data_IF_570494694154
#
_entry.id   IF_570494694154
#
_cell.length_a   1.000
_cell.length_b   1.000
_cell.length_c   1.000
_cell.angle_alpha   90.00
_cell.angle_beta   90.00
_cell.angle_gamma   90.00
#
_symmetry.space_group_name_H-M   'P 1'
#
loop_
_entity.id
_entity.type
_entity.pdbx_description
1 polymer ?
#
# COMPACT_ATOMS: atom_id res chain seq x y z
N UNK A 1 -2.74 36.64 -5.27
CA UNK A 1 -2.63 35.72 -3.54
C UNK A 1 -3.91 35.02 -3.15
N UNK A 2 -4.61 35.68 -2.81
CA UNK A 2 -5.94 35.05 -2.00
C UNK A 2 -7.10 34.65 -2.58
N UNK A 3 -7.15 34.94 -4.00
CA UNK A 3 -7.99 34.26 -4.86
C UNK A 3 -7.51 33.20 -5.55
N UNK A 4 -6.06 33.06 -5.92
CA UNK A 4 -5.25 31.85 -6.41
C UNK A 4 -5.01 30.77 -5.23
N UNK A 5 -4.83 30.88 -4.08
CA UNK A 5 -5.27 29.85 -3.05
C UNK A 5 -6.21 29.07 -2.67
N UNK A 6 -7.56 29.41 -3.26
CA UNK A 6 -8.82 29.37 -3.23
C UNK A 6 -8.82 28.29 -4.24
N UNK A 7 -7.98 28.54 -5.77
CA UNK A 7 -8.38 27.54 -6.49
C UNK A 7 -7.57 26.22 -7.04
N UNK A 8 -6.69 26.28 -6.11
CA UNK A 8 -5.56 24.86 -5.82
C UNK A 8 -6.64 23.49 -5.50
N UNK A 9 -6.47 22.84 -6.24
CA UNK A 9 -7.23 21.29 -5.84
C UNK A 9 -6.54 20.77 -4.55
N UNK A 10 -7.32 20.53 -3.25
CA UNK A 10 -6.62 19.83 -2.32
C UNK A 10 -6.80 18.41 -2.36
N UNK A 11 -5.88 17.44 -2.08
CA UNK A 11 -5.96 16.21 -1.86
C UNK A 11 -6.40 15.99 -0.18
N UNK A 12 -7.46 15.47 0.28
CA UNK A 12 -7.53 15.48 1.65
C UNK A 12 -7.35 14.00 2.02
N UNK A 13 -6.78 13.95 3.16
CA UNK A 13 -5.95 12.63 3.55
C UNK A 13 -6.50 12.44 4.74
N UNK A 14 -7.10 11.19 4.73
CA UNK A 14 -7.33 10.72 6.68
C UNK A 14 -6.18 9.56 6.87
N UNK A 15 -5.36 9.79 8.26
CA UNK A 15 -4.46 9.38 8.42
C UNK A 15 -3.74 9.92 8.58
N UNK A 16 -2.09 10.47 9.71
CA UNK A 16 -1.03 10.83 9.77
C UNK A 16 -0.03 9.84 10.07
N UNK A 17 0.08 7.99 9.60
CA UNK A 17 0.58 7.37 9.53
C UNK A 17 2.45 7.47 9.34
N UNK A 18 3.25 6.96 9.45
CA UNK A 18 4.60 7.01 9.12
C UNK A 18 4.92 7.10 7.37
N UNK A 19 3.90 5.79 7.16
CA UNK A 19 3.65 5.35 5.85
C UNK A 19 3.16 6.27 4.71
N UNK A 20 2.38 6.86 5.10
CA UNK A 20 1.42 7.99 4.27
C UNK A 20 3.10 9.19 4.42
N UNK A 21 3.24 9.47 5.29
CA UNK A 21 4.73 10.29 5.02
C UNK A 21 5.40 10.20 4.65
N UNK A 22 5.83 8.44 4.34
CA UNK A 22 6.70 8.38 3.23
C UNK A 22 6.62 8.08 2.21
N UNK A 23 5.12 7.92 1.74
CA UNK A 23 5.06 7.57 0.85
C UNK A 23 3.88 8.50 -0.43
N UNK A 24 2.48 8.45 0.05
CA UNK A 24 1.89 9.58 -0.38
C UNK A 24 2.16 10.84 -0.27
N UNK A 25 2.60 11.57 0.53
CA UNK A 25 3.14 12.80 0.91
C UNK A 25 4.07 13.06 0.23
N UNK A 26 5.07 12.15 0.42
CA UNK A 26 6.53 12.11 -0.47
C UNK A 26 6.29 12.26 -1.76
N UNK A 27 5.42 11.74 -2.51
CA UNK A 27 4.93 11.54 -4.18
C UNK A 27 4.85 12.92 -4.26
N UNK A 28 3.61 13.30 -3.27
CA UNK A 28 3.23 14.82 -3.72
C UNK A 28 3.91 15.88 -3.42
N UNK A 29 4.95 15.79 -2.25
CA UNK A 29 6.04 16.61 -2.17
C UNK A 29 7.52 16.34 -3.31
N UNK A 30 7.21 15.65 -3.97
CA UNK A 30 8.62 15.63 -5.26
C UNK A 30 7.44 15.98 -5.98
N UNK A 31 6.81 15.91 -6.62
CA UNK A 31 6.03 16.01 -7.52
C UNK A 31 5.91 17.75 -7.76
N UNK A 32 5.91 18.31 -6.74
CA UNK A 32 5.56 19.90 -6.15
C UNK A 32 6.71 20.18 -6.20
N UNK A 33 7.96 19.72 -5.79
CA UNK A 33 8.87 20.10 -6.16
C UNK A 33 9.65 20.16 -7.16
N UNK A 34 9.17 19.47 -8.37
CA UNK A 34 9.76 19.69 -9.69
C UNK A 34 8.46 20.43 -10.80
N UNK A 35 8.10 20.64 -10.03
CA UNK A 35 6.49 21.86 -11.03
C UNK A 35 5.91 20.42 -11.45
N UNK A 36 5.60 19.75 -11.38
CA UNK A 36 5.09 18.85 -12.14
C UNK A 36 3.05 18.61 -11.30
N UNK A 37 3.03 19.20 -9.94
CA UNK A 37 2.21 19.31 -9.63
C UNK A 37 1.94 20.62 -8.77
N UNK A 38 0.86 20.81 -8.51
CA UNK A 38 0.18 22.49 -7.63
C UNK A 38 -0.49 21.93 -6.44
N UNK A 39 -0.83 20.16 -6.27
CA UNK A 39 -1.36 20.11 -5.69
C UNK A 39 -1.30 20.14 -3.83
N UNK A 40 -1.73 19.98 -3.36
CA UNK A 40 -1.38 20.21 -1.48
C UNK A 40 -2.29 19.56 -0.87
N UNK A 41 -1.96 18.84 0.28
CA UNK A 41 -2.67 17.96 1.42
C UNK A 41 -3.38 18.54 2.43
N UNK A 42 -4.03 18.31 2.77
CA UNK A 42 -4.74 18.64 4.01
C UNK A 42 -4.86 17.29 4.85
N UNK A 43 -4.12 17.33 5.89
CA UNK A 43 -4.53 16.20 6.83
C UNK A 43 -5.67 16.53 7.80
N UNK A 44 -6.23 15.20 7.45
CA UNK A 44 -7.49 15.00 9.19
C UNK A 44 -6.77 14.02 9.74
N UNK A 45 -6.55 14.36 10.99
CA UNK A 45 -6.33 13.00 12.18
C UNK A 45 -7.90 12.68 12.56
N UNK A 46 -8.04 11.74 12.26
CA UNK A 46 -9.80 10.87 13.16
C UNK A 46 -9.52 10.46 14.88
N UNK A 47 -7.71 10.50 15.18
CA UNK A 47 -8.13 9.88 16.54
C UNK A 47 -7.65 10.71 17.42
N UNK A 48 -7.89 10.83 18.59
CA UNK A 48 -7.71 12.10 20.18
C UNK A 48 -6.24 11.46 20.53
N UNK A 49 -5.49 10.66 20.43
CA UNK A 49 -4.38 10.45 20.83
C UNK A 49 -3.44 11.39 21.24
N UNK A 50 -2.93 11.46 22.42
CA UNK A 50 -1.95 12.18 22.36
C UNK A 50 -0.52 12.75 21.61
N UNK A 51 -0.24 11.44 20.90
CA UNK A 51 0.94 11.00 19.82
C UNK A 51 0.11 11.98 18.33
N UNK A 52 -0.80 11.77 18.25
CA UNK A 52 -1.65 12.16 16.85
C UNK A 52 -1.72 13.41 16.93
N UNK A 53 -2.25 14.15 18.26
CA UNK A 53 -1.91 15.59 18.48
C UNK A 53 -1.18 16.38 18.19
N UNK A 54 0.19 15.84 19.00
CA UNK A 54 1.53 16.43 18.30
C UNK A 54 2.15 16.35 17.33
N UNK A 55 1.94 15.67 16.40
CA UNK A 55 1.82 15.55 14.99
C UNK A 55 1.25 16.55 14.31
N UNK A 56 0.08 16.66 14.52
CA UNK A 56 -0.94 17.78 13.64
C UNK A 56 -0.18 19.45 14.13
N UNK A 57 -0.03 19.26 15.48
CA UNK A 57 0.97 20.77 15.75
C UNK A 57 2.17 20.88 15.29
N UNK A 58 2.82 19.75 14.79
CA UNK A 58 4.14 19.76 14.03
C UNK A 58 3.96 20.14 12.86
N UNK A 59 2.73 19.24 12.01
CA UNK A 59 2.58 19.57 10.29
C UNK A 59 2.04 21.25 10.50
N UNK A 60 1.61 21.99 11.18
CA UNK A 60 1.17 23.11 10.94
C UNK A 60 2.09 24.06 11.57
N UNK A 61 3.20 23.75 12.76
CA UNK A 61 4.18 24.60 12.71
C UNK A 61 5.49 24.48 11.66
N UNK A 62 5.60 23.63 10.85
CA UNK A 62 6.62 23.31 10.35
C UNK A 62 6.23 23.43 8.77
N UNK A 63 7.20 23.86 7.73
CA UNK A 63 6.65 24.54 6.18
C UNK A 63 7.45 23.24 5.70
N UNK A 64 7.94 21.90 6.11
CA UNK A 64 8.70 21.34 5.50
C UNK A 64 8.95 19.72 6.45
N UNK A 65 8.79 18.33 7.05
CA UNK A 65 9.70 17.57 7.05
C UNK A 65 10.46 16.53 6.78
N UNK A 66 11.92 15.67 7.48
CA UNK A 66 12.21 14.83 6.43
C UNK A 66 11.74 13.75 5.91
N UNK A 67 11.92 12.96 5.04
CA UNK A 67 11.88 11.46 4.89
C UNK A 67 13.57 11.09 4.85
N UNK A 68 13.77 10.14 5.55
CA UNK A 68 15.11 9.40 5.40
C UNK A 68 14.95 8.07 4.22
N UNK A 69 15.47 8.49 3.07
CA UNK A 69 15.87 7.00 2.55
C UNK A 69 16.95 6.19 2.54
N UNK A 70 16.62 5.29 2.90
CA UNK A 70 18.05 4.18 2.73
C UNK A 70 17.96 2.81 2.60
N UNK A 71 19.13 2.22 1.37
CA UNK A 71 19.11 0.88 0.98
C UNK A 71 19.55 1.23 -0.22
N UNK A 72 19.93 0.37 -0.84
CA UNK A 72 20.12 0.03 -2.25
C UNK A 72 19.40 0.03 -3.65
N UNK A 73 19.44 0.71 -4.49
CA UNK A 73 18.84 1.19 -5.56
C UNK A 73 20.09 1.51 -6.65
N UNK A 74 19.48 0.60 -7.86
CA UNK A 74 20.41 0.49 -9.34
C UNK A 74 21.91 -0.15 -8.94
N UNK A 75 22.57 -0.70 -7.69
CA UNK A 75 23.53 -1.37 -6.79
C UNK A 75 24.29 -0.34 -5.89
N UNK A 76 23.82 1.57 -6.36
CA UNK A 76 24.05 2.09 -5.28
C UNK A 76 23.75 2.42 -3.95
N UNK A 77 24.30 2.26 -3.31
CA UNK A 77 23.94 2.58 -1.46
C UNK A 77 23.60 3.82 -1.74
N UNK A 78 22.05 4.03 -1.35
CA UNK A 78 21.65 5.24 -0.68
C UNK A 78 21.02 5.65 0.44
N UNK A 79 21.41 6.91 1.14
CA UNK A 79 21.21 7.32 2.06
C UNK A 79 21.46 8.94 2.22
N UNK A 80 20.17 8.85 1.66
CA UNK A 80 20.11 10.53 1.67
C UNK A 80 18.69 11.30 2.73
N UNK A 81 18.60 12.21 2.58
CA UNK A 81 17.03 13.22 3.11
C UNK A 81 16.65 14.26 2.70
N UNK A 82 15.53 13.42 2.58
CA UNK A 82 14.64 14.56 1.32
C UNK A 82 13.49 15.18 2.34
N UNK A 83 13.57 16.85 1.76
CA UNK A 83 12.80 17.52 3.23
C UNK A 83 11.00 17.94 1.85
N UNK A 84 10.12 16.75 2.80
CA UNK A 84 8.97 16.79 2.04
C UNK A 84 8.22 18.49 2.05
N UNK A 85 7.64 19.21 1.33
CA UNK A 85 6.69 20.01 1.26
C UNK A 85 5.39 19.89 0.80
N UNK A 86 4.35 19.01 0.96
CA UNK A 86 2.89 18.29 0.24
C UNK A 86 2.33 19.08 1.59
N UNK A 87 2.27 19.54 2.40
CA UNK A 87 1.41 19.84 3.52
C UNK A 87 0.92 21.43 3.52
N UNK A 88 -0.68 21.58 3.48
CA UNK A 88 -1.21 22.99 3.44
C UNK A 88 -1.85 22.57 4.52
N UNK A 89 -2.42 22.29 5.39
CA UNK A 89 -3.21 22.23 7.32
C UNK A 89 -3.60 20.74 7.65
N UNK A 90 -3.32 20.42 8.50
CA UNK A 90 -3.47 19.26 9.48
C UNK A 90 -4.32 19.91 10.40
N UNK A 91 -5.55 19.20 10.51
CA UNK A 91 -6.78 19.44 10.98
C UNK A 91 -7.36 17.96 11.82
N UNK A 92 -7.62 18.38 12.68
CA UNK A 92 -8.53 17.33 14.29
C UNK A 92 -9.77 17.68 13.77
N UNK A 93 -10.25 15.71 13.38
CA UNK A 93 -11.65 15.76 12.90
C UNK A 93 -12.83 16.32 14.32
N UNK A 94 -12.36 15.85 15.19
CA UNK A 94 -13.68 16.28 16.41
C UNK A 94 -13.20 18.08 16.96
N UNK A 95 -12.38 18.63 16.58
CA UNK A 95 -12.15 20.02 16.60
C UNK A 95 -12.55 20.82 15.22
N UNK A 96 -12.13 20.58 14.16
CA UNK A 96 -11.94 21.29 13.59
C UNK A 96 -13.31 20.46 12.17
N UNK A 97 -14.43 19.92 12.10
CA UNK A 97 -14.90 19.44 11.50
C UNK A 97 -15.94 20.00 10.81
N UNK A 98 -16.18 21.29 10.83
CA UNK A 98 -16.89 22.53 10.04
C UNK A 98 -15.79 23.23 8.82
N UNK A 99 -14.86 23.23 9.44
CA UNK A 99 -13.70 23.51 8.68
C UNK A 99 -13.30 22.51 7.81
N UNK A 100 -13.33 20.82 8.03
CA UNK A 100 -13.32 20.16 7.03
C UNK A 100 -14.58 20.12 6.11
N UNK A 101 -15.34 20.15 6.45
CA UNK A 101 -16.89 20.03 5.49
C UNK A 101 -16.67 20.81 4.63
N UNK A 102 -15.97 22.54 4.88
CA UNK A 102 -16.25 23.50 3.73
C UNK A 102 -14.76 22.83 3.14
N UNK A 103 -13.89 23.21 2.97
CA UNK A 103 -12.91 22.69 2.57
C UNK A 103 -13.26 21.31 1.01
N UNK A 104 -13.93 20.15 1.74
CA UNK A 104 -14.23 19.17 1.49
C UNK A 104 -15.34 19.28 0.27
N UNK A 105 -15.66 20.38 0.61
CA UNK A 105 -16.97 21.52 -0.93
C UNK A 105 -16.42 21.84 -1.49
N UNK A 106 -15.56 22.94 -1.25
CA UNK A 106 -14.81 23.84 -1.99
C UNK A 106 -13.76 23.63 -2.94
N UNK A 107 -12.52 23.05 -2.31
CA UNK A 107 -11.43 22.69 -2.76
C UNK A 107 -10.75 21.04 -2.98
N UNK A 108 -11.49 20.32 -2.39
CA UNK A 108 -11.38 18.89 -2.70
C UNK A 108 -11.42 18.09 -3.79
N UNK A 109 -10.41 17.47 -4.37
CA UNK A 109 -10.45 16.65 -5.29
C UNK A 109 -10.48 15.68 -5.61
N UNK A 110 -9.57 15.39 -4.54
CA UNK A 110 -9.19 13.70 -4.24
C UNK A 110 -8.98 13.67 -2.84
N UNK A 111 -9.48 12.07 -2.22
CA UNK A 111 -9.57 12.24 -1.13
C UNK A 111 -8.35 10.30 -1.11
N UNK A 112 -7.29 10.76 -0.13
CA UNK A 112 -6.95 9.45 0.34
C UNK A 112 -7.09 8.74 1.94
N UNK A 113 -7.20 7.84 2.01
CA UNK A 113 -7.09 6.77 3.50
C UNK A 113 -5.92 6.14 3.64
N UNK A 114 -5.45 6.37 4.87
CA UNK A 114 -4.88 4.88 5.39
C UNK A 114 -5.12 5.02 6.73
N UNK A 115 -6.01 4.02 7.26
CA UNK A 115 -6.92 4.30 8.40
C UNK A 115 -6.18 3.17 9.28
N UNK A 116 -5.36 2.53 9.30
CA UNK A 116 -5.19 1.20 9.98
C UNK A 116 -6.04 0.00 9.43
N UNK A 117 -5.50 -0.87 10.20
CA UNK A 117 -6.35 -2.14 10.22
C UNK A 117 -7.79 -2.14 10.26
N UNK A 118 -8.06 -1.65 10.96
CA UNK A 118 -9.76 -1.78 11.15
C UNK A 118 -10.32 -0.48 10.51
N UNK A 119 -9.91 0.52 9.35
CA UNK A 119 -10.10 1.72 8.94
C UNK A 119 -11.83 1.43 8.22
N UNK A 120 -11.90 0.47 8.34
CA UNK A 120 -13.06 0.26 7.06
C UNK A 120 -14.38 -0.05 8.34
N UNK A 121 -14.07 -0.50 9.07
CA UNK A 121 -15.05 -0.98 10.58
C UNK A 121 -16.14 0.50 10.80
N UNK A 122 -17.38 -0.10 10.63
CA UNK A 122 -18.32 0.45 11.17
C UNK A 122 -18.28 0.81 12.50
N UNK A 123 -18.89 2.05 12.89
CA UNK A 123 -19.26 2.30 14.22
C UNK A 123 -20.67 2.04 14.33
N UNK A 124 -21.71 1.59 15.55
CA UNK A 124 -22.28 1.51 16.14
C UNK A 124 -23.39 3.10 16.29
N UNK A 125 -22.66 3.87 16.46
CA UNK A 125 -22.97 4.77 17.51
C UNK A 125 -23.19 6.34 15.67
N UNK A 126 -22.45 5.89 14.85
CA UNK A 126 -22.72 6.26 13.67
C UNK A 126 -24.08 6.05 13.20
N UNK A 127 -24.77 7.12 13.46
CA UNK A 127 -26.26 7.78 12.67
C UNK A 127 -26.71 8.89 11.68
N UNK A 128 -27.85 8.87 11.13
CA UNK A 128 -28.43 9.86 10.45
C UNK A 128 -27.98 11.30 10.69
N UNK A 129 -28.60 11.59 12.23
CA UNK A 129 -28.50 12.99 12.41
C UNK A 129 -27.11 13.56 12.22
N UNK A 130 -26.17 12.64 12.13
CA UNK A 130 -24.68 13.65 12.25
C UNK A 130 -24.38 14.31 10.58
N UNK A 131 -25.34 14.30 9.84
CA UNK A 131 -25.35 14.38 8.36
C UNK A 131 -25.30 16.30 8.80
N UNK A 132 -26.24 16.23 9.50
CA UNK A 132 -26.73 17.96 9.65
C UNK A 132 -25.69 18.48 11.11
N UNK A 133 -25.05 18.10 11.67
CA UNK A 133 -24.11 18.16 13.05
C UNK A 133 -23.08 18.35 12.62
N UNK A 134 -22.06 19.40 13.27
CA UNK A 134 -20.74 19.59 13.39
C UNK A 134 -19.75 18.58 14.27
N UNK A 135 -20.14 17.56 14.80
CA UNK A 135 -20.02 16.58 15.25
C UNK A 135 -19.61 15.24 13.98
N UNK A 136 -18.18 15.10 13.76
CA UNK A 136 -17.11 14.14 13.30
C UNK A 136 -18.16 12.66 13.62
N UNK A 137 -18.15 11.69 12.59
CA UNK A 137 -18.68 10.24 12.71
C UNK A 137 -17.45 10.14 13.24
N UNK A 138 -17.43 8.82 14.05
CA UNK A 138 -16.47 7.67 14.30
C UNK A 138 -15.95 6.92 13.27
N UNK A 139 -16.29 6.08 12.74
CA UNK A 139 -16.24 5.66 11.91
C UNK A 139 -15.16 6.43 10.62
N UNK A 140 -14.46 5.70 9.72
CA UNK A 140 -14.06 6.07 8.52
C UNK A 140 -14.99 6.36 7.46
N UNK A 141 -15.60 5.17 7.27
CA UNK A 141 -17.12 5.16 6.46
C UNK A 141 -18.06 6.21 6.37
N UNK A 142 -18.00 6.67 8.03
CA UNK A 142 -19.41 7.59 8.33
C UNK A 142 -18.75 9.17 8.01
N UNK A 143 -17.84 9.24 8.54
CA UNK A 143 -16.86 10.37 8.03
C UNK A 143 -17.00 10.85 6.63
N UNK A 144 -17.00 9.90 5.59
CA UNK A 144 -16.74 10.56 4.18
C UNK A 144 -18.02 9.81 3.94
N UNK A 145 -19.17 8.97 3.80
CA UNK A 145 -20.53 9.23 4.04
C UNK A 145 -20.79 10.76 4.71
N UNK A 146 -20.64 11.28 5.45
CA UNK A 146 -21.25 13.03 5.69
C UNK A 146 -20.74 13.93 4.86
N UNK A 147 -19.50 13.95 4.72
CA UNK A 147 -18.87 14.84 4.00
C UNK A 147 -19.11 15.06 2.48
N UNK A 148 -19.09 13.63 1.72
CA UNK A 148 -19.81 13.04 0.52
C UNK A 148 -21.18 13.92 0.05
N UNK A 149 -22.03 13.63 1.06
CA UNK A 149 -23.29 14.15 1.46
C UNK A 149 -23.18 16.14 1.10
N UNK A 150 -22.43 16.51 1.81
CA UNK A 150 -22.77 18.25 2.06
C UNK A 150 -21.32 18.58 0.91
N UNK A 151 -21.21 18.13 -0.05
CA UNK A 151 -20.12 18.18 -1.04
C UNK A 151 -21.89 17.88 -2.61
N UNK A 152 -22.78 16.69 -2.34
CA UNK A 152 -23.75 16.59 -2.83
C UNK A 152 -24.60 17.66 -3.06
N UNK A 153 -25.43 18.42 -1.66
CA UNK A 153 -26.01 19.40 -1.61
C UNK A 153 -25.21 20.92 -1.60
N UNK A 154 -23.88 20.57 -1.59
CA UNK A 154 -23.39 22.01 -2.18
C UNK A 154 -23.18 22.22 -3.90
N UNK A 155 -22.59 20.79 -4.72
CA UNK A 155 -22.33 21.30 -5.77
C UNK A 155 -22.64 20.11 -6.81
N UNK A 156 -22.74 18.45 -6.40
CA UNK A 156 -23.16 17.27 -6.73
C UNK A 156 -21.52 17.54 -7.53
N UNK A 157 -20.48 17.83 -7.72
CA UNK A 157 -19.27 17.37 -8.29
C UNK A 157 -18.46 16.32 -8.07
N UNK A 158 -18.44 15.24 -8.66
CA UNK A 158 -17.44 14.21 -8.62
C UNK A 158 -15.74 14.69 -7.86
N UNK A 159 -15.25 13.50 -7.47
CA UNK A 159 -14.25 13.45 -6.97
C UNK A 159 -13.57 11.85 -6.87
N UNK A 160 -12.13 11.88 -6.98
CA UNK A 160 -11.60 10.77 -6.74
C UNK A 160 -11.32 10.55 -5.32
N UNK A 161 -11.46 8.98 -4.86
CA UNK A 161 -11.66 8.14 -3.99
C UNK A 161 -10.85 7.28 -3.79
N UNK A 162 -9.26 7.15 -2.82
CA UNK A 162 -8.08 6.64 -2.79
C UNK A 162 -7.52 5.53 -2.00
N UNK A 163 -8.29 4.54 -1.78
CA UNK A 163 -7.97 4.23 -0.01
C UNK A 163 -6.29 3.27 -0.48
N UNK A 164 -5.64 3.83 0.56
CA UNK A 164 -4.78 3.15 0.73
C UNK A 164 -4.44 1.93 1.87
N UNK A 165 -5.62 1.19 2.63
CA UNK A 165 -5.91 0.70 3.30
C UNK A 165 -5.47 -0.85 2.60
N UNK A 166 -4.65 -1.95 3.79
CA UNK A 166 -4.21 -3.20 3.13
C UNK A 166 -5.67 -4.28 2.64
N UNK A 167 -6.42 -4.17 2.27
CA UNK A 167 -8.04 -4.73 1.40
C UNK A 167 -7.67 -4.84 0.30
N UNK A 168 -8.05 -6.11 -0.20
CA UNK A 168 -8.21 -6.33 -1.84
C UNK A 168 -9.63 -5.25 -1.62
N UNK A 169 -9.46 -5.33 -3.75
CA UNK A 169 -10.50 -3.93 -3.97
C UNK A 169 -10.70 -3.47 -3.43
N UNK A 170 -9.61 -2.19 -2.56
CA UNK A 170 -10.10 -1.41 -1.41
C UNK A 170 -11.21 -0.18 -1.72
N UNK A 171 -11.09 0.10 -2.97
CA UNK A 171 -11.49 1.05 -3.41
C UNK A 171 -13.24 0.43 -3.35
N UNK A 172 -13.77 -0.55 -4.08
CA UNK A 172 -14.95 -1.14 -4.22
C UNK A 172 -15.65 -1.61 -2.79
N UNK A 173 -15.08 -2.43 -1.94
CA UNK A 173 -15.07 -2.79 -0.76
C UNK A 173 -15.51 -1.04 0.45
N UNK A 174 -15.13 0.04 0.19
CA UNK A 174 -14.77 1.21 0.72
C UNK A 174 -16.78 1.82 -0.08
N UNK A 175 -16.56 1.83 -1.40
CA UNK A 175 -17.69 2.24 -2.19
C UNK A 175 -18.62 1.55 -1.81
N UNK A 176 -19.18 0.10 -1.16
CA UNK A 176 -20.16 -0.61 -1.16
C UNK A 176 -20.96 -0.06 0.35
N UNK A 177 -19.05 -0.30 1.27
CA UNK A 177 -19.80 0.25 2.76
C UNK A 177 -20.27 1.65 2.87
N UNK A 178 -20.08 2.71 1.91
CA UNK A 178 -20.61 4.11 2.21
C UNK A 178 -21.83 3.81 1.55
N UNK A 179 -22.10 2.84 0.47
CA UNK A 179 -23.68 3.00 -0.12
C UNK A 179 -24.68 2.34 0.76
N UNK A 180 -23.57 1.20 1.86
CA UNK A 180 -24.55 0.46 2.21
C UNK A 180 -25.16 1.42 3.84
N UNK A 181 -24.19 2.19 4.03
CA UNK A 181 -24.24 3.40 5.24
C UNK A 181 -25.33 4.20 4.75
N UNK A 182 -25.50 4.83 3.16
CA UNK A 182 -26.52 5.80 2.68
C UNK A 182 -27.49 5.23 2.72
N UNK A 183 -27.90 4.18 2.62
CA UNK A 183 -29.21 3.57 2.44
C UNK A 183 -29.72 3.06 3.77
N UNK A 184 -28.96 2.83 4.78
CA UNK A 184 -29.41 2.41 5.95
C UNK A 184 -29.73 3.97 6.88
N UNK A 185 -28.94 5.10 6.44
CA UNK A 185 -29.64 6.37 7.12
C UNK A 185 -30.87 7.15 6.02
N UNK A 186 -31.19 5.87 4.92
CA UNK A 186 -32.23 6.26 4.38
C UNK A 186 -31.93 7.64 3.60
N UNK A 187 -31.30 7.99 2.64
CA UNK A 187 -30.41 9.10 1.89
C UNK A 187 -31.68 8.90 0.55
N UNK A 188 -31.34 9.49 -0.27
CA UNK A 188 -32.03 9.60 -1.53
C UNK A 188 -31.31 8.86 -2.42
N UNK A 189 -32.27 8.23 -3.31
CA UNK A 189 -31.56 7.45 -4.67
C UNK A 189 -30.91 8.43 -5.66
N UNK A 190 -31.18 9.64 -5.65
CA UNK A 190 -30.10 10.95 -6.54
C UNK A 190 -28.97 10.41 -5.83
N UNK A 191 -28.71 10.58 -4.40
CA UNK A 191 -27.21 10.77 -3.87
C UNK A 191 -26.52 9.27 -3.81
N UNK A 192 -27.77 8.47 -3.93
CA UNK A 192 -26.87 7.17 -4.05
C UNK A 192 -26.27 6.65 -5.56
N UNK A 193 -27.23 7.19 -6.50
CA UNK A 193 -26.31 7.24 -8.23
C UNK A 193 -25.41 8.01 -8.00
N UNK A 194 -25.65 9.02 -7.46
CA UNK A 194 -24.13 10.09 -7.67
C UNK A 194 -23.20 9.07 -7.37
N UNK A 195 -23.14 8.76 -5.44
CA UNK A 195 -21.81 8.15 -5.52
C UNK A 195 -21.81 7.13 -5.98
N UNK A 196 -22.16 6.44 -6.89
CA UNK A 196 -21.67 5.22 -7.99
C UNK A 196 -21.72 5.34 -9.30
N UNK A 197 -21.88 6.90 -9.99
CA UNK A 197 -21.92 7.26 -11.25
C UNK A 197 -20.57 8.75 -10.89
N UNK A 198 -20.53 9.67 -9.99
CA UNK A 198 -20.05 10.98 -10.28
C UNK A 198 -18.74 10.38 -9.59
N UNK A 199 -18.53 9.96 -8.62
CA UNK A 199 -17.15 9.73 -7.36
C UNK A 199 -16.67 8.23 -8.28
N UNK A 200 -15.12 8.21 -8.47
CA UNK A 200 -14.73 7.41 -8.93
C UNK A 200 -13.67 6.72 -7.35
N UNK A 201 -13.88 5.42 -7.59
CA UNK A 201 -13.35 4.88 -6.21
C UNK A 201 -12.28 3.91 -6.87
N UNK A 202 -11.09 4.57 -6.94
CA UNK A 202 -9.70 4.08 -7.14
C UNK A 202 -9.41 2.50 -6.39
N UNK A 203 -9.56 1.59 -6.36
CA UNK A 203 -8.40 0.12 -6.48
C UNK A 203 -7.25 0.28 -6.35
N UNK A 204 -6.75 0.74 -5.26
CA UNK A 204 -4.52 0.75 -5.34
C UNK A 204 -4.02 -0.33 -4.68
N UNK A 205 -3.44 -0.66 -4.73
CA UNK A 205 -2.04 -1.36 -3.95
C UNK A 205 -0.56 -0.55 -3.92
N UNK A 206 -0.37 -0.61 -2.68
CA UNK A 206 0.67 0.13 -2.01
C UNK A 206 2.13 0.14 -1.63
N UNK A 207 3.04 -0.14 -1.80
CA UNK A 207 3.98 -0.75 -1.29
C UNK A 207 5.42 -0.17 -1.23
N UNK A 208 5.71 -0.18 0.19
CA UNK A 208 7.27 0.45 1.13
C UNK A 208 7.23 0.21 1.82
N UNK A 209 8.46 0.11 2.02
CA UNK A 209 9.05 -0.37 3.82
C UNK A 209 9.28 0.69 4.16
N UNK A 210 8.49 0.98 5.44
CA UNK A 210 9.14 2.23 6.04
C UNK A 210 9.59 1.71 7.88
N UNK A 211 11.07 1.42 8.15
CA UNK A 211 11.28 0.90 9.12
C UNK A 211 10.92 1.72 10.59
N UNK A 212 11.46 3.33 10.44
CA UNK A 212 11.55 3.92 11.67
C UNK A 212 10.65 5.48 11.57
N UNK A 213 9.70 5.98 12.32
CA UNK A 213 9.73 7.13 12.41
C UNK A 213 10.62 8.41 12.73
N UNK A 214 10.62 9.53 12.63
CA UNK A 214 11.38 10.69 12.88
C UNK A 214 9.90 11.58 13.63
N UNK A 215 10.81 11.97 13.97
CA UNK A 215 9.95 12.56 15.86
C UNK A 215 10.19 14.10 15.59
N UNK A 216 8.98 14.80 15.03
CA UNK A 216 8.00 14.84 15.63
C UNK A 216 6.73 14.30 14.24
N UNK A 217 7.62 14.38 12.88
CA UNK A 217 7.16 14.02 12.19
C UNK A 217 8.01 13.89 10.96
N UNK A 218 7.78 13.15 10.11
CA UNK A 218 8.89 12.30 9.11
C UNK A 218 9.14 10.45 9.53
N UNK A 219 9.98 10.30 8.78
CA UNK A 219 9.98 8.64 8.44
C UNK A 219 11.42 7.89 7.77
N UNK A 220 11.94 7.21 8.02
CA UNK A 220 12.74 6.07 7.40
C UNK A 220 12.33 4.92 6.90
N UNK A 221 12.61 5.03 5.10
CA UNK A 221 11.97 4.26 4.22
C UNK A 221 12.88 3.87 3.70
N UNK A 222 12.59 2.34 2.63
CA UNK A 222 13.05 2.03 1.53
C UNK A 222 13.51 2.93 0.43
N UNK A 223 14.47 3.03 -0.75
CA UNK A 223 14.12 3.53 -2.25
C UNK A 223 12.94 3.34 -2.89
N UNK A 224 12.85 1.74 -2.77
CA UNK A 224 11.76 1.06 -3.33
C UNK A 224 10.31 1.50 -2.55
N UNK A 225 9.62 2.36 -3.82
CA UNK A 225 8.31 2.56 -3.51
C UNK A 225 7.29 2.74 -4.84
N UNK A 226 5.99 1.87 -4.23
CA UNK A 226 5.03 1.64 -5.93
C UNK A 226 3.91 2.02 -5.16
N UNK A 227 2.98 3.23 -5.74
CA UNK A 227 1.37 2.91 -5.56
C UNK A 227 0.74 2.15 -6.63
N UNK A 228 0.64 1.19 -7.11
CA UNK A 228 0.03 0.74 -8.77
C UNK A 228 -1.57 1.32 -8.08
N UNK A 229 -2.02 1.77 -9.31
CA UNK A 229 -3.69 1.82 -9.51
C UNK A 229 -4.32 1.51 -10.54
N UNK A 230 -5.68 0.85 -10.22
CA UNK A 230 -6.40 0.17 -11.71
C UNK A 230 -6.75 1.60 -12.23
N UNK A 231 -6.92 0.90 -13.49
CA UNK A 231 -7.43 1.86 -14.47
C UNK A 231 -8.62 1.59 -14.32
N UNK A 232 -9.50 3.09 -13.81
CA UNK A 232 -10.31 3.41 -14.05
C UNK A 232 -11.52 4.07 -15.21
N UNK A 233 -12.65 4.59 -15.38
CA UNK A 233 -13.02 5.94 -16.22
C UNK A 233 -13.33 6.52 -15.22
N UNK A 234 -12.86 8.02 -15.36
CA UNK A 234 -12.83 9.01 -14.63
C UNK A 234 -11.45 9.21 -13.78
N UNK A 235 -10.93 8.37 -13.40
CA UNK A 235 -9.82 8.23 -12.94
C UNK A 235 -8.49 9.46 -13.10
N UNK A 236 -8.63 10.36 -12.20
CA UNK A 236 -7.42 11.47 -12.27
C UNK A 236 -6.42 11.15 -11.54
N UNK A 237 -5.20 10.90 -11.48
CA UNK A 237 -3.88 10.94 -10.36
C UNK A 237 -3.40 12.35 -9.36
N UNK A 238 -3.32 12.18 -8.41
CA UNK A 238 -3.22 12.98 -7.22
C UNK A 238 -1.76 14.31 -7.89
N UNK A 239 -1.01 13.18 -7.87
CA UNK A 239 0.41 14.16 -8.51
C UNK A 239 0.74 13.22 -9.91
N UNK A 240 1.82 13.46 -10.32
CA UNK A 240 2.95 12.94 -11.12
C UNK A 240 4.19 12.32 -10.36
N UNK A 241 4.58 11.45 -10.50
CA UNK A 241 5.59 10.60 -9.68
C UNK A 241 5.58 9.27 -10.61
N UNK A 242 7.09 9.34 -10.81
CA UNK A 242 7.72 7.67 -11.15
C UNK A 242 7.13 6.32 -10.65
N UNK A 243 7.24 6.30 -8.93
CA UNK A 243 6.42 5.16 -8.14
C UNK A 243 5.16 5.03 -8.40
N UNK A 244 4.37 6.35 -9.44
CA UNK A 244 3.04 5.69 -8.92
C UNK A 244 2.48 4.92 -10.64
N UNK A 245 2.09 3.99 -10.79
CA UNK A 245 1.82 3.49 -12.11
C UNK A 245 0.20 2.53 -12.21
N UNK A 246 -0.19 3.51 -13.45
CA UNK A 246 -1.70 2.91 -13.35
C UNK A 246 -1.46 1.38 -14.47
N UNK A 247 -2.10 0.35 -13.87
CA UNK A 247 -2.32 -0.72 -14.22
C UNK A 247 -3.34 -1.36 -14.98
N UNK A 248 -3.77 -1.97 -15.91
CA UNK A 248 -4.95 -2.51 -16.19
C UNK A 248 -5.39 -3.85 -15.43
N UNK A 249 -4.62 -4.34 -14.34
CA UNK A 249 -5.25 -5.41 -13.22
C UNK A 249 -4.26 -5.00 -12.51
N UNK A 250 -4.48 -5.17 -10.53
CA UNK A 250 -3.50 -5.09 -9.44
C UNK A 250 -3.81 -6.32 -9.62
N UNK A 251 -4.23 -7.26 -9.59
CA UNK A 251 -4.30 -8.85 -9.66
C UNK A 251 -2.68 -9.30 -10.04
N UNK A 252 -2.46 -8.69 -10.95
CA UNK A 252 -1.17 -8.85 -11.92
C UNK A 252 -0.09 -8.37 -11.22
N UNK A 253 0.11 -7.56 -10.48
CA UNK A 253 0.82 -6.84 -9.31
C UNK A 253 0.93 -7.67 -8.17
N UNK A 254 0.01 -8.20 -7.77
CA UNK A 254 -0.11 -8.74 -6.67
C UNK A 254 1.05 -9.93 -7.19
N UNK A 255 0.22 -11.11 -7.94
CA UNK A 255 0.42 -12.12 -8.31
C UNK A 255 2.29 -11.75 -8.48
N UNK A 256 2.64 -11.07 -9.53
CA UNK A 256 4.07 -10.71 -9.32
C UNK A 256 4.89 -10.68 -7.96
N UNK A 257 4.32 -9.95 -7.32
CA UNK A 257 4.67 -9.62 -5.70
C UNK A 257 4.51 -11.03 -4.76
N UNK A 258 3.49 -11.89 -4.82
CA UNK A 258 3.49 -13.20 -4.73
C UNK A 258 4.47 -13.92 -5.09
N UNK A 259 5.10 -13.97 -6.34
CA UNK A 259 5.78 -14.89 -6.88
C UNK A 259 7.50 -14.84 -6.82
N UNK A 260 7.86 -13.64 -6.46
CA UNK A 260 8.90 -13.14 -6.22
C UNK A 260 9.01 -12.72 -4.81
N UNK A 261 8.29 -11.74 -4.55
CA UNK A 261 9.08 -11.26 -3.25
C UNK A 261 8.75 -11.83 -1.99
N UNK A 262 7.64 -12.46 -2.06
CA UNK A 262 6.89 -13.13 -0.84
C UNK A 262 7.40 -14.84 -0.57
N UNK A 263 7.25 -14.98 -2.20
CA UNK A 263 7.88 -16.51 -2.44
C UNK A 263 9.23 -16.66 -1.93
N UNK A 264 10.20 -15.48 -2.25
CA UNK A 264 11.44 -15.65 -1.72
C UNK A 264 11.80 -15.57 -0.66
N UNK A 265 11.30 -14.95 0.59
CA UNK A 265 11.04 -14.49 1.93
C UNK A 265 10.74 -15.71 1.86
N UNK A 266 9.75 -16.91 1.86
CA UNK A 266 9.06 -18.20 2.52
C UNK A 266 10.34 -18.97 1.91
N UNK A 267 11.00 -18.98 0.99
CA UNK A 267 11.71 -20.49 0.54
C UNK A 267 12.75 -19.89 0.91
N UNK A 268 13.67 -18.91 1.51
CA UNK A 268 14.41 -18.65 2.43
C UNK A 268 14.64 -19.00 3.76
N UNK A 269 13.24 -18.60 4.43
CA UNK A 269 13.01 -19.22 5.68
C UNK A 269 13.01 -21.08 5.70
N UNK A 270 11.83 -21.90 4.76
CA UNK A 270 12.27 -23.00 4.81
C UNK A 270 13.38 -23.98 4.23
N UNK A 271 14.55 -22.94 3.49
CA UNK A 271 15.85 -23.70 3.69
C UNK A 271 16.82 -23.52 5.04
N UNK A 272 16.37 -22.13 5.64
CA UNK A 272 17.13 -21.98 6.98
C UNK A 272 16.44 -22.76 7.94
N UNK A 273 15.63 -22.92 8.09
CA UNK A 273 15.12 -23.81 8.83
C UNK A 273 15.84 -25.37 9.14
N UNK A 274 16.14 -26.07 8.10
CA UNK A 274 16.94 -27.00 8.14
C UNK A 274 18.15 -27.25 8.64
N UNK A 275 18.76 -26.07 9.30
CA UNK A 275 20.24 -25.55 10.31
C UNK A 275 21.46 -25.81 9.54
N UNK A 276 21.07 -26.62 8.15
CA UNK A 276 22.66 -26.91 7.34
C UNK A 276 22.10 -26.94 5.77
N UNK A 277 23.02 -26.85 5.13
CA UNK A 277 23.26 -26.91 3.90
C UNK A 277 24.16 -26.77 3.08
N UNK A 278 24.34 -27.75 2.15
CA UNK A 278 25.87 -28.32 1.81
C UNK A 278 26.68 -28.07 2.36
N UNK A 279 26.34 -28.57 3.46
CA UNK A 279 27.46 -28.59 5.18
C UNK A 279 27.85 -27.79 5.51
N UNK A 280 27.65 -26.00 5.21
CA UNK A 280 27.61 -25.11 5.50
C UNK A 280 26.46 -25.23 7.01
N UNK A 281 27.04 -24.29 7.96
CA UNK A 281 25.84 -24.25 9.11
C UNK A 281 25.03 -22.96 8.58
N UNK A 282 23.62 -22.85 9.04
CA UNK A 282 23.15 -21.83 8.93
C UNK A 282 22.79 -20.90 10.62
N UNK A 283 22.87 -21.94 11.37
CA UNK A 283 22.83 -21.31 12.95
C UNK A 283 23.11 -19.65 13.00
N UNK A 284 24.28 -18.98 12.21
CA UNK A 284 24.63 -17.64 12.02
C UNK A 284 23.97 -16.93 11.34
N UNK A 285 22.89 -17.30 10.93
CA UNK A 285 22.65 -16.22 9.25
C UNK A 285 21.18 -16.22 10.42
N UNK A 286 20.46 -14.47 10.66
CA UNK A 286 19.48 -14.52 11.61
C UNK A 286 18.69 -13.34 10.81
N UNK A 287 18.71 -12.77 9.33
CA UNK A 287 18.44 -11.93 9.06
C UNK A 287 18.36 -12.45 7.33
N UNK A 288 17.46 -12.04 6.75
CA UNK A 288 17.63 -11.74 4.85
C UNK A 288 18.62 -11.15 4.46
N UNK A 289 18.98 -10.16 4.54
CA UNK A 289 20.40 -9.81 4.40
C UNK A 289 21.36 -11.32 4.42
N UNK A 290 21.77 -11.59 5.52
CA UNK A 290 23.07 -12.37 5.95
C UNK A 290 22.51 -13.98 5.19
N UNK A 291 21.20 -14.03 4.71
CA UNK A 291 20.66 -14.98 3.93
C UNK A 291 21.53 -14.99 2.46
N UNK A 292 21.29 -13.51 2.24
CA UNK A 292 21.86 -13.27 0.33
C UNK A 292 23.00 -13.24 0.38
N UNK A 293 23.49 -12.73 1.56
CA UNK A 293 25.31 -13.07 1.62
C UNK A 293 26.04 -14.06 1.56
N UNK A 294 24.77 -15.20 2.54
CA UNK A 294 25.15 -16.56 2.40
C UNK A 294 24.93 -17.36 1.12
N UNK A 295 26.46 -17.62 0.60
CA UNK A 295 26.61 -18.19 -0.73
C UNK A 295 25.79 -19.67 -1.50
N UNK A 296 25.60 -20.40 -0.15
CA UNK A 296 24.51 -21.43 -0.51
C UNK A 296 22.92 -21.09 -0.80
N UNK A 297 22.49 -20.21 -0.02
CA UNK A 297 21.23 -19.86 0.54
C UNK A 297 20.92 -18.93 -1.16
N UNK A 298 21.98 -17.84 -1.00
CA UNK A 298 21.69 -17.35 -2.26
C UNK A 298 21.71 -17.86 -3.39
N UNK A 299 22.22 -19.04 -4.07
CA UNK A 299 22.41 -19.67 -5.03
C UNK A 299 21.57 -20.35 -5.31
N UNK A 300 20.63 -21.17 -4.08
CA UNK A 300 19.58 -21.95 -4.03
C UNK A 300 18.19 -21.04 -4.75
N UNK A 301 18.43 -19.73 -3.87
CA UNK A 301 16.99 -18.87 -4.15
C UNK A 301 16.90 -18.38 -5.48
N UNK A 302 18.01 -17.83 -6.28
CA UNK A 302 18.48 -17.79 -7.43
C UNK A 302 18.07 -19.03 -8.27
N UNK A 303 18.29 -20.20 -8.32
CA UNK A 303 17.81 -20.94 -8.74
C UNK A 303 16.61 -21.28 -8.88
N UNK A 304 15.90 -21.27 -7.69
CA UNK A 304 14.23 -21.36 -8.21
C UNK A 304 14.17 -20.38 -9.06
N UNK A 305 13.97 -18.98 -8.95
CA UNK A 305 13.63 -17.61 -9.25
C UNK A 305 13.89 -18.00 -11.09
N UNK A 306 15.08 -18.10 -11.29
CA UNK A 306 15.78 -18.49 -12.66
C UNK A 306 14.92 -19.18 -13.43
N UNK A 307 14.71 -20.86 -13.02
CA UNK A 307 14.70 -21.68 -13.54
C UNK A 307 13.07 -22.67 -13.29
N UNK A 308 12.44 -22.04 -12.09
CA UNK A 308 10.70 -22.26 -12.09
C UNK A 308 10.44 -20.71 -11.96
N UNK A 309 10.18 -19.80 -11.24
CA UNK A 309 9.38 -19.02 -11.16
C UNK A 309 9.16 -17.76 -12.45
N UNK A 310 10.29 -17.24 -12.70
CA UNK A 310 10.05 -16.52 -13.84
C UNK A 310 9.71 -17.27 -14.97
N UNK A 311 10.40 -18.16 -15.09
CA UNK A 311 9.69 -18.76 -16.86
C UNK A 311 7.85 -18.99 -16.60
N UNK A 312 7.57 -18.95 -15.16
CA UNK A 312 5.90 -18.83 -14.92
C UNK A 312 5.39 -17.22 -15.41
N UNK A 313 5.91 -16.58 -14.70
CA UNK A 313 5.59 -15.47 -14.35
C UNK A 313 5.47 -14.56 -15.88
N UNK A 314 6.55 -15.28 -17.15
CA UNK A 314 6.61 -14.94 -18.17
C UNK A 314 5.37 -14.94 -18.79
N UNK A 315 5.13 -16.86 -18.55
CA UNK A 315 4.04 -17.56 -19.92
C UNK A 315 2.94 -17.28 -18.96
N UNK A 316 2.64 -16.61 -18.13
CA UNK A 316 1.55 -15.42 -17.14
C UNK A 316 1.36 -14.44 -17.92
N UNK A 317 2.20 -13.73 -18.65
CA UNK A 317 1.60 -12.39 -19.09
C UNK A 317 1.71 -11.59 -18.41
N UNK A 318 1.98 -11.53 -16.83
CA UNK A 318 2.01 -10.63 -15.58
C UNK A 318 2.66 -9.14 -15.80
N UNK A 319 3.36 -8.83 -16.44
CA UNK A 319 4.04 -8.10 -16.89
C UNK A 319 5.14 -7.76 -17.85
N UNK A 320 6.09 -6.55 -18.22
CA UNK A 320 6.90 -6.74 -19.39
C UNK A 320 8.03 -6.07 -18.85
N UNK A 321 7.67 -6.42 -17.17
CA UNK A 321 9.24 -6.00 -16.07
C UNK A 321 9.31 -7.20 -15.10
N UNK A 322 9.21 -7.95 -15.20
CA UNK A 322 9.77 -9.49 -13.98
C UNK A 322 10.74 -9.36 -13.89
N UNK A 323 11.42 -9.07 -14.89
CA UNK A 323 12.96 -9.30 -14.26
C UNK A 323 13.68 -8.14 -13.56
N UNK A 324 13.16 -6.56 -14.18
CA UNK A 324 12.98 -5.75 -13.12
C UNK A 324 12.90 -5.40 -11.73
N UNK A 325 11.76 -6.17 -11.37
CA UNK A 325 11.32 -6.25 -10.41
C UNK A 325 12.01 -7.20 -9.41
N UNK A 326 12.34 -8.52 -9.69
CA UNK A 326 13.21 -9.41 -9.56
C UNK A 326 14.55 -8.52 -8.81
N UNK A 327 15.25 -7.64 -9.77
CA UNK A 327 16.56 -7.44 -9.20
C UNK A 327 15.87 -5.67 -8.56
N UNK A 328 14.87 -5.21 -8.43
CA UNK A 328 14.27 -4.80 -7.16
C UNK A 328 14.43 -5.43 -6.00
N UNK A 329 13.89 -6.80 -5.70
CA UNK A 329 14.14 -7.37 -4.56
C UNK A 329 14.90 -7.86 -3.87
N UNK A 330 16.17 -8.07 -4.98
CA UNK A 330 17.47 -8.30 -4.29
C UNK A 330 17.94 -7.57 -3.71
N UNK A 331 18.09 -6.17 -4.15
CA UNK A 331 18.05 -5.19 -3.76
C UNK A 331 17.70 -4.46 -2.43
N UNK A 332 16.53 -4.91 -1.91
CA UNK A 332 15.99 -4.90 -0.96
C UNK A 332 16.03 -5.43 0.09
N UNK A 333 16.17 -7.12 -0.72
CA UNK A 333 17.14 -8.29 0.71
C UNK A 333 18.40 -7.69 0.60
N UNK A 334 19.27 -7.03 0.21
CA UNK A 334 20.23 -6.78 0.42
C UNK A 334 20.25 -5.58 1.36
N UNK A 335 19.70 -4.62 1.60
CA UNK A 335 19.47 -3.63 1.83
C UNK A 335 20.46 -3.45 3.29
N UNK A 336 21.20 -2.32 3.97
CA UNK A 336 22.24 -2.93 5.14
C UNK A 336 21.45 -2.48 6.38
N UNK A 337 20.71 -1.59 5.88
CA UNK A 337 19.68 -0.39 6.85
C UNK A 337 18.69 -1.62 7.42
N UNK A 338 18.09 -2.39 6.95
CA UNK A 338 16.80 -3.46 7.39
C UNK A 338 17.07 -4.46 8.07
N UNK A 339 16.91 -4.89 9.32
CA UNK A 339 17.45 -6.36 9.71
C UNK A 339 16.13 -7.35 10.34
N UNK A 340 15.65 -7.71 8.95
CA UNK A 340 14.85 -8.42 8.62
C UNK A 340 14.75 -9.82 9.41
N UNK A 341 14.57 -9.94 10.44
CA UNK A 341 14.70 -11.04 10.96
C UNK A 341 13.79 -12.62 10.52
N UNK A 342 15.07 -13.78 9.64
CA UNK A 342 14.17 -14.84 9.38
C UNK A 342 13.15 -15.43 10.20
N UNK A 343 13.29 -15.32 12.17
CA UNK A 343 12.18 -16.08 12.55
C UNK A 343 11.10 -14.91 12.75
N UNK A 344 11.07 -14.05 12.43
CA UNK A 344 9.38 -13.14 12.22
C UNK A 344 9.28 -13.43 10.87
N UNK A 345 9.87 -13.68 10.00
CA UNK A 345 9.18 -14.24 8.92
C UNK A 345 8.61 -15.66 8.65
N UNK A 346 9.35 -16.42 9.68
CA UNK A 346 8.94 -18.08 9.83
C UNK A 346 7.92 -17.97 10.91
N UNK A 347 7.67 -16.91 11.48
CA UNK A 347 5.85 -17.43 12.41
C UNK A 347 5.01 -17.96 11.17
N UNK A 348 4.15 -18.89 11.38
CA UNK A 348 2.94 -19.21 11.19
C UNK A 348 3.53 -20.28 9.45
N UNK A 349 4.22 -20.20 9.12
CA UNK A 349 5.41 -20.78 8.03
C UNK A 349 4.48 -21.60 7.20
N UNK A 350 4.03 -22.87 7.54
CA UNK A 350 3.02 -23.55 6.70
C UNK A 350 2.36 -23.18 6.23
N UNK A 351 1.17 -21.93 6.62
CA UNK A 351 0.25 -21.42 6.10
C UNK A 351 0.49 -20.43 5.33
N UNK A 352 2.23 -19.88 5.34
CA UNK A 352 3.15 -18.94 4.06
C UNK A 352 3.35 -19.69 2.55
N UNK A 353 3.66 -20.72 3.06
CA UNK A 353 4.01 -22.04 2.20
C UNK A 353 2.96 -21.97 1.45
N UNK A 354 1.59 -22.27 1.51
CA UNK A 354 0.38 -22.64 1.16
C UNK A 354 -0.22 -21.26 0.54
N UNK A 355 -0.06 -20.10 0.93
CA UNK A 355 -0.24 -19.01 0.34
C UNK A 355 0.60 -18.43 -0.33
N UNK A 356 1.97 -18.67 -0.42
CA UNK A 356 2.72 -18.22 -1.69
C UNK A 356 3.41 -19.23 -2.50
N UNK A 357 3.69 -20.45 -2.15
CA UNK A 357 4.50 -21.40 -3.25
C UNK A 357 3.32 -22.20 -4.06
N UNK A 358 2.29 -22.10 -3.58
CA UNK A 358 1.03 -23.70 -4.15
C UNK A 358 0.82 -22.58 -4.91
N UNK A 359 0.20 -21.38 -5.16
CA UNK A 359 -0.97 -20.89 -6.14
C UNK A 359 0.14 -20.66 -7.83
N UNK A 360 1.70 -20.67 -7.03
CA UNK A 360 2.72 -20.52 -8.17
C UNK A 360 3.19 -21.43 -8.88
N UNK A 361 2.98 -22.75 -8.22
CA UNK A 361 3.31 -24.08 -8.50
C UNK A 361 1.71 -24.49 -9.57
N UNK A 362 0.67 -24.25 -9.03
CA UNK A 362 -0.48 -24.54 -9.71
C UNK A 362 -0.57 -23.71 -11.23
N UNK A 363 -0.18 -22.35 -10.84
CA UNK A 363 -0.09 -21.40 -12.51
C UNK A 363 1.06 -21.83 -13.45
N UNK A 364 2.13 -22.58 -12.82
CA UNK A 364 3.37 -23.11 -13.71
C UNK A 364 2.38 -24.22 -14.53
N UNK A 365 1.89 -25.28 -14.10
CA UNK A 365 1.27 -26.51 -14.16
C UNK A 365 0.13 -26.19 -15.40
N UNK A 366 -0.58 -24.81 -14.94
CA UNK A 366 -1.21 -24.55 -16.28
C UNK A 366 -0.55 -23.53 -17.35
N UNK A 367 -0.01 -22.51 -17.13
CA UNK A 367 0.72 -22.38 -18.37
C UNK A 367 2.15 -22.82 -18.96
N UNK A 368 2.60 -24.06 -18.43
CA UNK A 368 3.48 -24.21 -18.92
C UNK A 368 3.78 -25.72 -18.65
N UNK A 369 2.62 -26.29 -18.99
CA UNK A 369 2.32 -27.74 -18.65
C UNK A 369 3.10 -29.17 -19.08
N UNK A 370 4.33 -28.69 -19.93
CA UNK A 370 5.54 -29.68 -20.45
C UNK A 370 6.96 -29.74 -19.26
N UNK A 371 6.26 -28.60 -18.63
CA UNK A 371 7.92 -28.43 -17.57
C UNK A 371 7.31 -28.54 -16.16
N UNK A 372 8.84 -29.01 -15.33
CA UNK A 372 8.45 -29.58 -14.37
C UNK A 372 9.42 -28.57 -13.69
N UNK A 373 8.46 -28.25 -12.24
CA UNK A 373 9.04 -27.42 -10.96
C UNK A 373 9.30 -28.35 -9.74
N UNK A 374 10.48 -28.90 -9.82
CA UNK A 374 11.10 -29.63 -8.79
C UNK A 374 11.09 -28.87 -7.52
N UNK A 375 11.71 -27.81 -7.68
CA UNK A 375 12.08 -27.25 -6.25
C UNK A 375 11.06 -26.57 -5.78
N UNK A 376 10.02 -25.98 -6.16
CA UNK A 376 8.87 -25.73 -6.07
C UNK A 376 8.02 -26.81 -5.44
N UNK A 377 7.83 -28.44 -6.04
CA UNK A 377 7.03 -29.23 -5.73
C UNK A 377 8.03 -29.85 -3.95
N UNK A 378 9.21 -29.85 -4.07
CA UNK A 378 10.21 -30.33 -2.86
C UNK A 378 9.55 -29.53 -2.01
N UNK A 379 9.56 -27.80 -1.92
CA UNK A 379 9.42 -27.18 -0.87
C UNK A 379 7.82 -27.12 -0.33
N UNK A 380 6.72 -27.54 -1.23
CA UNK A 380 5.34 -27.67 -0.77
C UNK A 380 5.85 -29.37 -0.40
N UNK A 381 6.28 -30.46 -0.60
CA UNK A 381 6.35 -31.90 0.06
C UNK A 381 6.98 -31.64 1.54
N UNK A 382 7.92 -30.72 1.15
CA UNK A 382 8.74 -31.25 2.98
C UNK A 382 7.35 -29.86 4.01
N UNK A 383 6.34 -29.18 3.28
CA UNK A 383 5.45 -28.97 3.93
C UNK A 383 4.18 -29.48 4.55
N UNK A 384 3.92 -30.31 3.89
CA UNK A 384 3.05 -31.31 3.82
C UNK A 384 1.90 -31.48 3.03
N UNK A 385 2.11 -30.35 1.51
CA UNK A 385 1.19 -30.73 0.73
C UNK A 385 1.20 -31.63 -0.68
N UNK A 386 2.02 -32.73 0.03
CA UNK A 386 1.81 -33.99 -0.91
C UNK A 386 0.66 -34.20 -1.70
N UNK A 387 -0.55 -34.10 -1.41
CA UNK A 387 -2.21 -34.28 -2.57
C UNK A 387 -1.80 -33.39 -3.50
N UNK A 388 -1.71 -32.39 -3.35
CA UNK A 388 -1.40 -30.91 -4.29
C UNK A 388 -1.01 -31.12 -5.08
N UNK A 389 0.26 -31.63 -5.38
CA UNK A 389 1.77 -32.25 -6.37
C UNK A 389 1.15 -33.42 -6.88
N UNK A 390 0.38 -34.37 -6.28
CA UNK A 390 0.33 -35.68 -6.97
C UNK A 390 -1.02 -35.62 -7.78
N UNK A 391 -1.77 -34.83 -7.31
CA UNK A 391 -3.37 -34.49 -8.47
C UNK A 391 -3.27 -34.02 -9.71
N UNK A 392 -1.99 -33.91 -10.27
CA UNK A 392 -1.59 -33.17 -11.82
C UNK A 392 -0.71 -34.02 -12.29
N UNK A 393 -0.41 -35.27 -11.94
CA UNK A 393 0.40 -36.32 -12.41
C UNK A 393 -0.78 -37.80 -13.22
N UNK A 394 -2.22 -37.41 -13.18
CA UNK A 394 -3.18 -38.04 -13.81
C UNK A 394 -3.91 -37.91 -14.67
#
# INVERSE_FOLDING_TARGET
>A
MQKDLLNQNLIMQFGTSRFLQAHVDFFVGESVAQGLSSSKIAIVQSSSSPAGKHRMAAFNSHSTYPVKVQGIQNGDVIDCVHKIKAIEVALQADEDWQTIKTLFCQRVSHVVSNTADQGFQLNADDHADLLNSNVAPKSFPAKLLVLLKARFDFNQQGLVIMPCELVVDNGDVLKELVIGLAKKWQLSEQFVAWLQESCCWANSLVDRIVSDAIEPIGAVAEPYALWAIEKQENLTLPCQHTSIKLVDSLKDIEFLKLGVLNLSHTYLVDLWTLGELNGHSLKEVMTVREAMEHKDLRAALESILAEEVIPILLAANLSEDVESYVESVRERFLNPFLQHKLSDIAQNHQAKVERRILPIYQKGLDVLPAKSFPKLAACLSANGFHQSVEETFL
#
